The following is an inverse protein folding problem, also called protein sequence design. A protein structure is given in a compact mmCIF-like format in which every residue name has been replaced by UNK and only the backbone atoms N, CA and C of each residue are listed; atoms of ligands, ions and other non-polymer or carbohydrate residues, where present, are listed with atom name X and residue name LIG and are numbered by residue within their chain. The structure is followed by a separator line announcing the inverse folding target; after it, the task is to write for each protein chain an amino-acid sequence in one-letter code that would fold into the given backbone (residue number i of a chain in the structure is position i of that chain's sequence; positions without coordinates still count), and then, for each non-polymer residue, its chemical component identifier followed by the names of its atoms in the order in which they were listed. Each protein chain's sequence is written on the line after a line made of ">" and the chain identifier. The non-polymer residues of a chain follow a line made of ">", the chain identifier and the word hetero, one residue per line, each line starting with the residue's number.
data_IF_706414584934
#
_entry.id   IF_706414584934
#
_cell.length_a   1.000
_cell.length_b   1.000
_cell.length_c   1.000
_cell.angle_alpha   90.00
_cell.angle_beta   90.00
_cell.angle_gamma   90.00
#
_symmetry.space_group_name_H-M   'P 1'
#
loop_
_entity.id
_entity.type
_entity.pdbx_description
1 polymer ?
#
# COMPACT_ATOMS: atom_id res chain seq x y z
N UNK A 1 34.77 -16.97 7.56
CA UNK A 1 34.42 -17.21 5.90
C UNK A 1 32.67 -16.67 5.79
N UNK A 2 32.24 -15.39 5.58
CA UNK A 2 31.26 -15.01 5.31
C UNK A 2 30.30 -15.57 4.79
N UNK A 3 29.49 -16.79 4.33
CA UNK A 3 28.57 -16.61 4.00
C UNK A 3 27.88 -15.71 3.00
N UNK A 4 27.93 -15.14 2.13
CA UNK A 4 26.99 -14.22 1.09
C UNK A 4 26.10 -15.02 0.95
N UNK A 5 24.90 -14.77 1.73
CA UNK A 5 23.52 -15.71 1.09
C UNK A 5 23.46 -14.40 0.00
N UNK A 6 23.30 -15.23 -1.32
CA UNK A 6 23.35 -14.79 -2.88
C UNK A 6 21.90 -14.74 -2.81
N UNK A 7 21.49 -13.52 -2.09
CA UNK A 7 19.80 -13.08 -2.08
C UNK A 7 19.53 -12.72 -3.54
N UNK A 8 18.46 -13.55 -4.01
CA UNK A 8 17.98 -14.03 -5.23
C UNK A 8 17.17 -12.22 -5.09
N UNK A 9 17.15 -11.64 -6.28
CA UNK A 9 16.91 -10.39 -6.20
C UNK A 9 14.98 -10.98 -5.93
N UNK A 10 14.62 -9.87 -4.91
CA UNK A 10 13.70 -10.31 -4.61
C UNK A 10 12.45 -9.33 -5.57
N UNK A 11 11.29 -9.94 -5.73
CA UNK A 11 10.42 -9.52 -6.45
C UNK A 11 9.82 -7.65 -5.68
N UNK A 12 9.93 -6.70 -7.38
CA UNK A 12 9.05 -5.72 -6.82
C UNK A 12 7.43 -5.88 -6.57
N UNK A 13 6.90 -5.93 -5.27
CA UNK A 13 5.49 -5.96 -4.84
C UNK A 13 4.49 -4.54 -5.05
N UNK A 14 3.45 -5.17 -5.37
CA UNK A 14 2.47 -3.54 -5.59
C UNK A 14 1.46 -3.95 -5.38
N UNK A 15 1.17 -3.56 -4.21
CA UNK A 15 -0.75 -3.61 -3.63
C UNK A 15 -1.58 -3.17 -4.67
N UNK A 16 -2.49 -3.34 -5.02
CA UNK A 16 -3.49 -2.76 -6.43
C UNK A 16 -4.76 -2.50 -5.03
N UNK A 17 -5.16 -1.20 -5.03
CA UNK A 17 -6.19 -0.89 -4.34
C UNK A 17 -7.27 0.09 -4.55
N UNK A 18 -8.49 0.05 -3.95
CA UNK A 18 -9.11 0.71 -5.08
C UNK A 18 -10.44 0.45 -5.90
N UNK A 19 -11.27 1.24 -6.79
CA UNK A 19 -12.31 0.29 -7.27
C UNK A 19 -11.78 -0.72 -8.32
N UNK A 20 -12.42 -1.57 -8.46
CA UNK A 20 -12.48 -3.30 -10.14
C UNK A 20 -11.20 -3.56 -9.82
N UNK A 21 -10.43 -3.40 -8.18
CA UNK A 21 -9.21 -4.18 -8.43
C UNK A 21 -8.76 -5.47 -8.21
N UNK A 22 -10.23 -6.37 -8.41
CA UNK A 22 -10.66 -7.37 -8.55
C UNK A 22 -10.40 -8.17 -10.28
N UNK A 23 -11.32 -6.98 -10.76
CA UNK A 23 -11.50 -7.19 -12.52
C UNK A 23 -9.90 -6.96 -12.67
N UNK A 24 -9.57 -6.09 -12.42
CA UNK A 24 -7.91 -5.08 -13.16
C UNK A 24 -6.76 -6.15 -12.99
N UNK A 25 -7.17 -7.23 -11.58
CA UNK A 25 -5.38 -7.90 -11.20
C UNK A 25 -6.01 -9.37 -12.31
N UNK A 26 -7.33 -9.54 -12.47
CA UNK A 26 -7.58 -10.90 -13.38
C UNK A 26 -6.81 -10.32 -14.75
N UNK A 27 -7.00 -8.99 -15.49
CA UNK A 27 -6.65 -8.75 -16.47
C UNK A 27 -5.41 -8.40 -16.76
N UNK A 28 -4.50 -8.86 -15.47
CA UNK A 28 -2.87 -9.17 -15.73
C UNK A 28 -2.19 -10.39 -16.14
N UNK A 29 -3.20 -11.04 -16.29
CA UNK A 29 -2.53 -12.74 -16.29
C UNK A 29 -1.68 -12.97 -17.42
N UNK A 30 -1.78 -12.16 -18.63
CA UNK A 30 -1.10 -12.00 -19.68
C UNK A 30 0.00 -11.14 -19.75
N UNK A 31 0.51 -10.57 -18.64
CA UNK A 31 1.66 -10.18 -18.74
C UNK A 31 2.91 -10.20 -18.27
N UNK A 32 3.84 -10.37 -19.06
CA UNK A 32 4.96 -11.46 -19.04
C UNK A 32 5.52 -10.73 -17.82
N UNK A 33 6.70 -11.19 -16.67
CA UNK A 33 6.95 -11.43 -15.93
C UNK A 33 6.85 -10.52 -14.69
N UNK A 34 5.44 -10.85 -15.03
CA UNK A 34 4.17 -10.71 -13.25
C UNK A 34 3.55 -11.17 -13.04
N UNK A 35 3.24 -11.61 -11.71
CA UNK A 35 2.57 -12.73 -10.97
C UNK A 35 1.48 -11.60 -10.35
N UNK A 36 0.15 -11.91 -10.59
CA UNK A 36 -1.11 -11.39 -10.29
C UNK A 36 -1.59 -12.33 -9.16
N UNK A 37 -1.64 -12.01 -8.19
CA UNK A 37 -2.27 -12.96 -7.44
C UNK A 37 -3.68 -12.31 -6.38
N UNK A 38 -4.84 -12.86 -6.25
CA UNK A 38 -5.69 -12.15 -5.62
C UNK A 38 -5.79 -13.23 -3.68
N UNK A 39 -5.74 -12.14 -2.82
CA UNK A 39 -5.13 -12.59 -1.56
C UNK A 39 -5.76 -11.41 -0.45
N UNK A 40 -7.14 -10.60 -1.14
CA UNK A 40 -8.15 -9.76 -0.57
C UNK A 40 -8.58 -10.40 0.82
N UNK A 41 -8.83 -11.63 0.50
CA UNK A 41 -9.65 -12.46 1.76
C UNK A 41 -8.25 -13.46 2.48
N UNK A 42 -7.44 -13.30 2.04
CA UNK A 42 -6.29 -13.89 2.59
C UNK A 42 -5.45 -13.32 3.84
N UNK A 43 -5.35 -13.88 5.21
CA UNK A 43 -4.52 -14.11 6.66
C UNK A 43 -3.35 -13.03 6.20
N UNK A 44 -2.79 -12.07 6.62
CA UNK A 44 -1.57 -11.60 6.42
C UNK A 44 -0.28 -11.98 6.60
N UNK A 45 -0.50 -13.40 7.24
CA UNK A 45 0.87 -14.21 7.36
C UNK A 45 1.05 -14.66 5.99
N UNK A 46 -0.46 -15.64 5.69
CA UNK A 46 -0.37 -16.26 4.00
C UNK A 46 -0.15 -15.20 3.33
N UNK A 47 -0.71 -14.24 3.08
CA UNK A 47 -0.39 -13.25 1.96
C UNK A 47 1.05 -13.19 1.79
N UNK A 48 1.78 -12.55 2.87
CA UNK A 48 3.29 -11.95 2.86
C UNK A 48 3.95 -13.59 2.49
N UNK A 49 3.68 -15.04 2.90
CA UNK A 49 4.33 -15.87 2.25
C UNK A 49 3.87 -16.42 0.82
N UNK A 50 2.36 -16.22 0.57
CA UNK A 50 2.75 -16.52 -0.90
C UNK A 50 3.21 -15.42 -1.77
N UNK A 51 3.37 -14.20 -1.66
CA UNK A 51 3.89 -12.73 -2.10
C UNK A 51 5.87 -13.34 -2.19
N UNK A 52 6.14 -13.99 -1.05
CA UNK A 52 7.66 -14.31 -0.75
C UNK A 52 8.48 -15.53 -1.55
N UNK A 53 7.41 -16.32 -1.83
CA UNK A 53 7.52 -17.52 -2.49
C UNK A 53 7.55 -17.25 -4.25
N UNK A 54 6.74 -16.23 -4.55
CA UNK A 54 7.09 -15.80 -5.94
C UNK A 54 8.37 -15.59 -7.00
N UNK A 55 8.69 -15.95 -7.10
CA UNK A 55 10.89 -16.07 -8.31
C UNK A 55 10.70 -14.93 -9.33
N UNK A 56 9.34 -14.08 -9.78
CA UNK A 56 9.05 -13.70 -10.82
C UNK A 56 9.41 -12.18 -10.56
N UNK A 57 9.64 -11.27 -11.02
CA UNK A 57 9.83 -9.91 -10.77
C UNK A 57 9.54 -9.02 -10.47
N UNK A 58 7.72 -9.09 -10.71
CA UNK A 58 7.02 -8.31 -10.29
C UNK A 58 5.97 -9.38 -9.62
N UNK A 59 5.39 -8.65 -8.50
CA UNK A 59 4.19 -9.66 -7.66
C UNK A 59 3.04 -8.51 -7.63
N UNK A 60 2.09 -8.51 -8.27
CA UNK A 60 0.94 -7.52 -7.90
C UNK A 60 -0.07 -8.05 -7.09
N UNK A 61 -0.72 -7.94 -6.28
CA UNK A 61 -1.71 -8.36 -5.38
C UNK A 61 -2.80 -7.63 -4.96
N UNK A 62 -4.23 -7.82 -4.72
CA UNK A 62 -5.13 -7.10 -3.90
C UNK A 62 -5.31 -6.90 -2.56
N UNK A 63 -4.23 -7.84 -1.54
CA UNK A 63 -4.52 -7.00 -0.40
C UNK A 63 -3.67 -6.04 0.26
N UNK A 64 -4.58 -5.44 1.10
CA UNK A 64 -3.99 -4.14 1.00
C UNK A 64 -3.42 -4.69 3.53
N UNK A 65 -1.90 -4.65 3.25
CA UNK A 65 -1.23 -4.90 4.92
C UNK A 65 -1.86 -3.54 5.52
N UNK A 66 -2.23 -2.90 5.24
CA UNK A 66 -2.81 -1.98 6.00
C UNK A 66 -4.10 -1.14 6.10
N UNK A 67 -4.80 -2.53 5.94
CA UNK A 67 -6.24 -2.44 5.69
C UNK A 67 -7.15 -1.96 7.12
N UNK A 68 -6.74 -2.98 7.84
CA UNK A 68 -7.12 -2.82 9.21
C UNK A 68 -6.81 -1.10 9.84
N UNK A 69 -5.12 -0.61 9.58
CA UNK A 69 -5.07 0.65 9.89
C UNK A 69 -5.92 1.70 9.32
N UNK A 70 -5.88 1.19 8.36
CA UNK A 70 -6.82 1.90 7.14
C UNK A 70 -8.16 2.13 7.39
N UNK A 71 -8.94 1.72 8.15
CA UNK A 71 -9.94 1.21 8.51
C UNK A 71 -10.08 2.11 9.71
N UNK A 72 -9.69 1.90 10.71
CA UNK A 72 -9.76 2.65 12.06
C UNK A 72 -9.27 3.95 12.10
N UNK A 73 -8.44 4.43 11.19
CA UNK A 73 -8.17 5.81 10.61
C UNK A 73 -9.41 6.37 9.92
N UNK A 74 -9.81 5.68 9.71
CA UNK A 74 -10.98 6.31 8.80
C UNK A 74 -12.27 6.77 9.83
N UNK A 75 -12.32 5.67 10.12
CA UNK A 75 -13.54 5.37 11.74
C UNK A 75 -13.49 6.59 12.56
N UNK A 76 -11.66 7.00 12.91
CA UNK A 76 -11.49 8.09 14.23
C UNK A 76 -11.71 9.42 13.66
N UNK A 77 -11.85 9.63 11.90
CA UNK A 77 -12.36 10.63 11.80
C UNK A 77 -13.41 11.00 11.03
N UNK A 78 -13.71 9.76 10.44
CA UNK A 78 -15.70 9.83 10.72
C UNK A 78 -16.65 10.31 12.17
N UNK A 79 -15.68 9.88 13.26
CA UNK A 79 -16.12 9.94 14.82
C UNK A 79 -16.71 8.72 14.67
N UNK A 80 -16.46 7.85 14.50
CA UNK A 80 -16.96 6.34 14.61
C UNK A 80 -16.27 5.78 15.84
N UNK A 81 -14.85 5.57 15.77
CA UNK A 81 -13.84 5.11 16.40
C UNK A 81 -13.19 6.30 17.45
N UNK A 82 -12.21 5.48 18.36
CA UNK A 82 -11.51 6.41 19.39
C UNK A 82 -10.00 6.39 18.77
N UNK A 83 -9.49 7.66 19.60
CA UNK A 83 -7.56 7.16 19.09
C UNK A 83 -7.27 5.53 19.43
N UNK A 84 -7.53 5.03 20.34
CA UNK A 84 -7.08 4.11 21.02
C UNK A 84 -7.46 3.52 20.24
N UNK A 85 -8.42 3.36 19.35
CA UNK A 85 -8.64 1.89 18.26
C UNK A 85 -7.41 2.23 17.29
N UNK A 86 -7.27 3.04 17.19
CA UNK A 86 -6.52 3.24 15.94
C UNK A 86 -5.37 2.99 16.41
N UNK A 87 -4.47 3.52 17.70
CA UNK A 87 -3.13 3.31 18.09
C UNK A 87 -3.48 1.55 18.33
N UNK A 88 -4.37 0.77 18.90
CA UNK A 88 -4.51 -1.09 19.34
C UNK A 88 -4.11 -1.28 17.35
N UNK A 89 -4.77 -0.92 16.38
CA UNK A 89 -4.51 -1.91 14.80
C UNK A 89 -3.27 -0.96 14.40
N UNK A 90 -2.49 -0.13 14.73
CA UNK A 90 -0.98 0.19 14.59
C UNK A 90 -0.58 -0.90 15.57
N UNK A 91 -0.35 -0.73 16.69
CA UNK A 91 0.31 -1.65 17.49
C UNK A 91 0.34 -3.31 17.24
N UNK A 92 -0.75 -3.55 16.68
CA UNK A 92 -0.90 -4.91 15.92
C UNK A 92 -0.42 -5.50 14.39
N UNK A 93 -0.41 -4.52 13.70
CA UNK A 93 0.35 -4.66 12.45
C UNK A 93 1.59 -4.14 12.53
N UNK A 94 2.42 -3.18 13.59
CA UNK A 94 3.95 -3.30 13.77
C UNK A 94 4.23 -4.57 14.51
N UNK A 95 3.83 -5.33 15.19
CA UNK A 95 4.01 -6.88 15.47
C UNK A 95 4.41 -7.75 13.87
N UNK A 96 3.30 -7.95 13.47
CA UNK A 96 3.48 -8.23 12.35
C UNK A 96 4.40 -8.13 11.71
N UNK A 97 4.83 -6.70 11.16
CA UNK A 97 5.84 -6.06 10.22
C UNK A 97 7.16 -7.01 11.13
N UNK A 98 7.29 -6.72 12.41
CA UNK A 98 8.68 -7.15 13.37
C UNK A 98 8.95 -8.46 13.37
N UNK A 99 7.30 -9.36 13.10
CA UNK A 99 7.56 -10.81 12.46
C UNK A 99 8.02 -11.39 11.41
N UNK A 100 7.70 -10.79 10.23
CA UNK A 100 7.51 -10.84 8.81
C UNK A 100 6.40 -11.27 8.68
N UNK A 101 5.60 -11.48 9.59
CA UNK A 101 4.37 -12.11 9.04
C UNK A 101 2.79 -10.82 7.77
N UNK A 102 3.80 -9.80 8.56
CA UNK A 102 2.81 -8.57 7.17
C UNK A 102 4.28 -7.77 6.62
N UNK A 103 4.09 -7.24 5.12
CA UNK A 103 5.39 -6.87 4.85
C UNK A 103 4.74 -5.96 3.40
N UNK A 104 5.57 -4.59 3.74
CA UNK A 104 4.93 -3.35 3.40
C UNK A 104 5.24 -3.60 1.69
N UNK A 105 4.46 -3.24 0.40
CA UNK A 105 4.31 -3.08 -0.90
C UNK A 105 5.69 -2.10 -1.30
N UNK A 106 6.46 -2.50 -1.99
CA UNK A 106 6.98 -1.86 -2.71
C UNK A 106 6.16 -0.47 -3.52
N UNK A 107 5.18 -0.74 -3.86
CA UNK A 107 4.19 0.30 -4.43
C UNK A 107 3.02 0.24 -3.65
N UNK A 108 1.91 1.47 -3.87
CA UNK A 108 0.78 1.25 -3.74
C UNK A 108 0.43 1.68 -5.24
N UNK A 109 -0.69 0.71 -6.07
CA UNK A 109 -1.60 1.51 -6.91
C UNK A 109 -2.92 1.95 -6.89
N UNK A 110 -3.33 2.89 -6.61
CA UNK A 110 -4.75 3.35 -6.79
C UNK A 110 -5.29 3.32 -7.51
N UNK A 111 -6.10 2.61 -7.64
CA UNK A 111 -7.30 2.22 -9.10
C UNK A 111 -8.49 3.02 -9.16
N UNK A 112 -8.93 3.97 -9.86
CA UNK A 112 -10.00 5.21 -9.89
C UNK A 112 -10.14 5.60 -8.57
N UNK A 113 -9.16 6.31 -8.31
CA UNK A 113 -9.13 7.10 -7.34
C UNK A 113 -10.49 8.27 -7.57
N UNK A 114 -11.14 8.49 -8.31
CA UNK A 114 -12.64 10.03 -8.54
C UNK A 114 -13.75 8.70 -7.96
N UNK A 115 -13.56 7.46 -7.88
CA UNK A 115 -14.72 6.89 -7.93
C UNK A 115 -14.23 6.49 -6.06
N UNK A 116 -13.24 5.95 -5.02
CA UNK A 116 -13.41 6.53 -4.20
C UNK A 116 -14.08 7.17 -3.46
N UNK A 117 -15.31 6.86 -2.75
CA UNK A 117 -15.70 7.79 -2.15
C UNK A 117 -15.35 8.46 -0.21
N UNK A 118 -15.74 9.68 -0.18
CA UNK A 118 -15.49 9.96 1.62
C UNK A 118 -13.32 9.87 2.04
N UNK A 119 -13.88 9.13 3.33
CA UNK A 119 -12.45 9.53 4.07
C UNK A 119 -11.30 8.51 3.74
N UNK A 120 -11.58 7.18 3.15
CA UNK A 120 -11.10 5.73 2.58
C UNK A 120 -10.19 6.97 1.19
N UNK A 121 -10.84 7.70 0.47
CA UNK A 121 -9.45 8.22 -0.70
C UNK A 121 -8.69 9.19 0.29
N UNK A 122 -9.03 9.68 1.24
CA UNK A 122 -7.79 10.45 1.73
C UNK A 122 -6.39 9.79 2.49
N UNK A 123 -7.01 8.61 3.13
CA UNK A 123 -5.67 7.52 3.34
C UNK A 123 -4.87 7.47 2.57
N UNK A 124 -5.28 6.36 1.28
CA UNK A 124 -4.29 6.35 0.46
C UNK A 124 -3.52 7.26 -0.23
N UNK A 125 -4.15 8.50 -0.56
CA UNK A 125 -3.94 9.76 -1.60
C UNK A 125 -3.41 10.41 -0.56
N UNK A 126 -3.77 10.78 0.56
CA UNK A 126 -3.21 11.92 1.60
C UNK A 126 -2.34 11.10 2.54
N UNK A 127 -2.94 10.37 3.79
CA UNK A 127 -1.93 9.62 4.65
C UNK A 127 -0.94 8.79 3.91
N UNK A 128 -1.06 7.91 3.16
CA UNK A 128 0.13 7.33 2.71
C UNK A 128 1.12 8.14 1.79
N UNK A 129 0.68 9.19 1.03
CA UNK A 129 0.70 9.34 -0.02
C UNK A 129 1.92 11.06 0.89
N UNK A 130 1.46 11.15 2.09
CA UNK A 130 2.41 12.11 2.76
C UNK A 130 3.84 11.51 2.99
N UNK A 131 3.77 10.21 3.50
CA UNK A 131 4.76 9.35 3.54
C UNK A 131 5.81 9.01 2.63
N UNK A 132 5.10 8.76 1.51
CA UNK A 132 5.98 7.95 0.36
C UNK A 132 5.64 8.52 -0.90
N UNK A 133 5.21 9.79 -1.31
CA UNK A 133 4.40 9.73 -2.50
C UNK A 133 4.47 9.15 -3.77
N UNK A 134 6.01 9.18 -3.91
CA UNK A 134 6.64 8.60 -5.31
C UNK A 134 6.08 6.57 -5.15
N UNK A 135 5.40 6.21 -3.93
CA UNK A 135 4.99 4.81 -3.99
C UNK A 135 3.51 4.82 -3.72
N UNK A 136 2.82 5.72 -3.62
CA UNK A 136 1.03 5.76 -4.08
C UNK A 136 1.41 6.62 -5.34
N UNK A 137 0.43 5.24 -6.47
CA UNK A 137 0.57 5.59 -7.77
C UNK A 137 -0.99 5.61 -8.08
N UNK A 138 -1.63 6.83 -7.96
CA UNK A 138 -2.77 6.87 -8.44
C UNK A 138 -2.89 6.78 -10.22
N UNK A 139 -4.01 6.04 -10.62
CA UNK A 139 -4.33 6.00 -12.08
C UNK A 139 -5.50 5.26 -12.64
N UNK A 140 -5.99 5.21 -13.33
CA UNK A 140 -7.33 5.28 -13.91
C UNK A 140 -7.93 3.66 -13.81
N UNK A 141 -9.43 3.54 -13.27
CA UNK A 141 -9.76 1.97 -13.67
C UNK A 141 -9.49 1.23 -14.67
N UNK A 142 -8.17 1.10 -15.24
CA UNK A 142 -8.68 0.75 -16.61
C UNK A 142 -7.54 -0.76 -17.00
N UNK A 143 -7.03 -1.58 -17.40
CA UNK A 143 -6.30 -2.17 -17.35
C UNK A 143 -5.20 -1.90 -18.47
N UNK A 144 -5.29 -1.12 -19.15
CA UNK A 144 -4.69 -0.16 -20.24
C UNK A 144 -3.87 1.07 -19.43
N UNK A 145 -4.24 1.49 -18.91
CA UNK A 145 -3.65 2.67 -17.49
C UNK A 145 -2.68 1.88 -16.58
N UNK A 146 -3.03 1.03 -16.14
CA UNK A 146 -2.75 0.02 -14.83
C UNK A 146 -1.29 -0.65 -15.28
N UNK A 147 -1.96 -1.42 -17.06
CA UNK A 147 -0.38 -2.20 -17.42
C UNK A 147 0.92 -0.99 -17.67
N UNK A 148 0.32 0.25 -18.08
CA UNK A 148 1.03 1.46 -18.48
C UNK A 148 1.87 2.12 -17.14
N UNK A 149 1.45 2.04 -16.42
CA UNK A 149 1.81 2.79 -15.20
C UNK A 149 2.94 1.33 -14.69
N UNK A 150 2.70 -0.15 -14.49
CA UNK A 150 3.61 -0.53 -14.18
C UNK A 150 4.98 -1.27 -14.79
N UNK A 151 4.71 -0.47 -15.75
CA UNK A 151 6.11 -0.37 -17.02
C UNK A 151 6.81 1.07 -16.69
N UNK A 152 6.17 1.46 -16.10
CA UNK A 152 7.35 2.78 -15.56
C UNK A 152 7.11 3.71 -14.23
N UNK A 153 7.03 2.46 -13.27
CA UNK A 153 7.17 2.04 -11.97
C UNK A 153 8.66 3.41 -11.31
N UNK A 154 8.29 4.49 -10.42
CA UNK A 154 8.97 5.46 -10.59
C UNK A 154 10.19 4.77 -9.62
N UNK A 155 11.25 5.08 -9.99
CA UNK A 155 12.74 4.45 -9.02
C UNK A 155 12.99 5.60 -8.19
N UNK A 156 12.59 5.39 -6.59
CA UNK A 156 12.67 6.51 -5.51
C UNK A 156 13.24 6.11 -4.23
N UNK A 157 13.27 6.80 -3.35
CA UNK A 157 13.32 6.56 -2.19
C UNK A 157 12.02 5.54 -1.42
N UNK A 158 12.76 3.97 -1.14
CA UNK A 158 11.68 3.25 0.05
C UNK A 158 10.99 3.89 0.95
N UNK A 159 9.86 3.15 1.41
CA UNK A 159 9.02 3.48 2.48
C UNK A 159 10.11 4.22 3.59
N UNK A 160 9.85 5.11 4.37
CA UNK A 160 10.15 5.26 5.66
C UNK A 160 10.22 3.93 6.47
N UNK A 161 11.24 3.69 7.56
CA UNK A 161 10.05 2.31 8.29
C UNK A 161 8.94 2.50 8.94
N UNK A 162 8.19 1.55 9.06
CA UNK A 162 7.09 1.35 9.58
C UNK A 162 6.65 2.16 10.53
N UNK A 163 7.47 1.98 11.65
CA UNK A 163 7.15 2.02 13.42
C UNK A 163 7.95 3.84 13.27
N UNK A 164 8.28 4.36 12.56
CA UNK A 164 8.56 5.61 12.46
C UNK A 164 7.77 6.67 12.13
N UNK A 165 6.67 6.10 11.48
CA UNK A 165 5.48 7.09 10.90
C UNK A 165 4.03 6.10 11.23
N UNK A 166 3.94 4.99 11.36
CA UNK A 166 2.29 4.48 11.38
C UNK A 166 1.88 5.04 13.10
N UNK A 167 2.58 5.07 14.30
CA UNK A 167 2.26 5.87 15.23
C UNK A 167 1.49 7.08 15.25
N UNK A 168 1.93 7.74 14.04
CA UNK A 168 1.99 9.66 14.34
C UNK A 168 0.61 9.93 12.94
N UNK A 169 -0.01 8.58 12.64
CA UNK A 169 -0.63 8.53 11.04
C UNK A 169 -2.28 9.40 11.46
N UNK A 170 -2.41 9.44 12.72
CA UNK A 170 -3.73 10.46 13.94
C UNK A 170 -3.39 12.00 13.50
N UNK A 171 -1.94 12.26 13.28
CA UNK A 171 -2.09 13.67 12.81
C UNK A 171 -1.95 14.08 11.49
N UNK A 172 -2.11 12.93 10.32
CA UNK A 172 -2.48 12.72 8.58
C UNK A 172 -4.02 13.56 9.04
N UNK A 173 -4.23 14.50 9.34
CA UNK A 173 -5.75 15.28 9.05
C UNK A 173 -6.27 14.89 7.71
N UNK A 174 -7.48 14.67 7.07
CA UNK A 174 -8.36 14.48 6.20
C UNK A 174 -8.20 15.61 5.52
N UNK A 175 -7.74 16.22 4.45
CA UNK A 175 -8.58 17.17 3.21
C UNK A 175 -7.39 17.92 4.03
N UNK A 176 -6.28 17.79 4.17
CA UNK A 176 -4.80 18.79 5.37
C UNK A 176 -3.70 18.79 4.87
N UNK A 177 -3.69 16.74 4.31
CA UNK A 177 -2.34 16.28 4.29
C UNK A 177 -2.39 15.84 3.16
N UNK A 178 -0.66 16.72 2.60
CA UNK A 178 -0.14 16.63 1.18
C UNK A 178 -0.30 18.42 0.62
N UNK A 179 -1.27 19.13 1.53
CA UNK A 179 -1.50 20.37 1.48
C UNK A 179 -0.28 21.34 2.28
N UNK A 180 0.58 20.94 3.27
CA UNK A 180 1.54 21.31 3.82
C UNK A 180 3.16 21.38 3.45
N UNK A 181 3.01 21.26 2.36
CA UNK A 181 4.15 20.96 1.65
C UNK A 181 4.82 21.58 0.35
N UNK A 182 3.87 22.51 0.20
CA UNK A 182 3.93 23.93 -0.38
C UNK A 182 4.81 25.03 -0.20
N UNK A 183 6.18 24.94 -0.28
CA UNK A 183 6.46 26.35 0.11
C UNK A 183 6.12 27.68 -1.06
N UNK A 184 5.14 28.27 -0.22
CA UNK A 184 5.12 29.61 -1.28
C UNK A 184 3.45 30.29 -1.02
N UNK A 185 3.22 31.15 0.20
CA UNK A 185 2.57 32.12 0.17
C UNK A 185 2.88 32.92 1.59
N UNK A 186 3.79 33.63 1.25
CA UNK A 186 4.45 34.50 1.99
C UNK A 186 4.56 36.28 1.13
#
# INVERSE_FOLDING_TARGET
>A
MAHNADTAPRSTVVALVGADSDELLTGLADVPALVALSLREAEPAVAAHLVASVSMPYVVHDADPLEHVASAWVELYEERATLGSLEAEVGALLSLFASGEAVMPDYYVVAGPEAIEGTWRHWWLGALAHHAPSRVLPVEASGTALRARLRSLPASRPWPEPEAWLPRVHFDIPDRVGLRDQPGAA
#
